data_IF_361950590559
#
_entry.id   IF_361950590559
#
_cell.length_a   1.000
_cell.length_b   1.000
_cell.length_c   1.000
_cell.angle_alpha   90.00
_cell.angle_beta   90.00
_cell.angle_gamma   90.00
#
_symmetry.space_group_name_H-M   'P 1'
#
loop_
_entity.id
_entity.type
_entity.pdbx_description
1 polymer ?
#
# COMPACT_ATOMS: atom_id res chain seq x y z
N UNK A 1 -25.93 -19.77 -23.12
CA UNK A 1 -24.31 -19.89 -22.37
C UNK A 1 -25.41 -19.05 -20.59
N UNK A 2 -24.65 -20.25 -19.70
CA UNK A 2 -25.67 -19.50 -18.60
C UNK A 2 -24.94 -18.56 -17.78
N UNK A 3 -25.64 -17.66 -16.85
CA UNK A 3 -25.55 -16.33 -16.67
C UNK A 3 -24.35 -16.37 -15.54
N UNK A 4 -24.78 -17.98 -14.98
CA UNK A 4 -23.85 -18.24 -13.84
C UNK A 4 -22.24 -18.28 -14.50
N UNK A 5 -22.25 -19.34 -15.74
CA UNK A 5 -20.69 -19.11 -16.13
C UNK A 5 -20.18 -18.13 -16.40
N UNK A 6 -20.87 -16.82 -17.30
CA UNK A 6 -19.92 -15.80 -17.29
C UNK A 6 -19.82 -15.05 -16.30
N UNK A 7 -21.12 -14.68 -14.85
CA UNK A 7 -20.00 -14.39 -13.91
C UNK A 7 -18.71 -14.92 -13.41
N UNK A 8 -18.94 -16.71 -13.29
CA UNK A 8 -17.41 -17.20 -12.86
C UNK A 8 -16.11 -16.56 -13.61
N UNK A 9 -16.51 -16.83 -14.81
CA UNK A 9 -15.32 -16.21 -15.85
C UNK A 9 -14.50 -14.70 -15.70
N UNK A 10 -16.03 -13.73 -15.11
CA UNK A 10 -15.55 -12.52 -14.62
C UNK A 10 -15.12 -12.31 -13.74
N UNK A 11 -15.76 -12.97 -12.58
CA UNK A 11 -14.87 -13.09 -11.25
C UNK A 11 -13.37 -13.84 -11.28
N UNK A 12 -12.95 -14.31 -11.88
CA UNK A 12 -11.74 -14.81 -12.26
C UNK A 12 -10.78 -14.42 -12.53
N UNK A 13 -11.11 -13.08 -13.65
CA UNK A 13 -10.50 -12.54 -14.98
C UNK A 13 -9.98 -11.43 -13.99
N UNK A 14 -11.10 -10.65 -12.74
CA UNK A 14 -10.67 -9.46 -11.94
C UNK A 14 -10.00 -10.25 -10.87
N UNK A 15 -9.85 -11.55 -10.41
CA UNK A 15 -8.78 -11.58 -9.18
C UNK A 15 -7.53 -11.88 -10.56
N UNK A 16 -7.67 -12.57 -11.26
CA UNK A 16 -6.29 -12.43 -11.80
C UNK A 16 -5.32 -10.78 -12.40
N UNK A 17 -6.35 -10.22 -12.63
CA UNK A 17 -6.15 -8.90 -13.06
C UNK A 17 -5.43 -8.07 -11.55
N UNK A 18 -6.20 -8.22 -10.69
CA UNK A 18 -5.93 -7.47 -9.14
C UNK A 18 -4.41 -8.41 -8.67
N UNK A 19 -3.97 -9.39 -8.84
CA UNK A 19 -3.15 -10.35 -8.31
C UNK A 19 -1.87 -9.54 -9.37
N UNK A 20 -2.00 -9.12 -10.35
CA UNK A 20 -1.67 -8.97 -11.53
C UNK A 20 -0.64 -7.44 -11.11
N UNK A 21 -1.74 -6.40 -11.21
CA UNK A 21 -0.76 -5.22 -11.06
C UNK A 21 -0.55 -5.09 -9.63
N UNK A 22 -0.87 -5.86 -8.95
CA UNK A 22 -0.61 -5.68 -7.32
C UNK A 22 0.96 -6.68 -6.92
N UNK A 23 1.30 -7.35 -7.97
CA UNK A 23 2.80 -7.92 -8.16
C UNK A 23 3.65 -7.24 -8.47
N UNK A 24 3.25 -6.17 -9.80
CA UNK A 24 4.26 -5.31 -10.17
C UNK A 24 4.54 -4.58 -9.48
N UNK A 25 3.60 -4.05 -8.66
CA UNK A 25 3.40 -3.08 -7.14
C UNK A 25 5.03 -3.34 -6.44
N UNK A 26 4.44 -4.92 -5.99
CA UNK A 26 5.41 -5.46 -4.86
C UNK A 26 6.75 -5.55 -5.78
N UNK A 27 6.86 -6.23 -6.83
CA UNK A 27 8.44 -6.22 -7.70
C UNK A 27 8.60 -4.91 -7.85
N UNK A 28 8.72 -3.78 -7.88
CA UNK A 28 8.71 -2.48 -7.86
C UNK A 28 9.16 -2.48 -6.47
N UNK A 29 8.70 -2.26 -5.24
CA UNK A 29 9.04 -2.49 -3.99
C UNK A 29 10.28 -3.24 -3.32
N UNK A 30 10.42 -4.42 -4.10
CA UNK A 30 11.41 -5.49 -3.82
C UNK A 30 12.83 -4.92 -4.06
N UNK A 31 12.57 -4.45 -5.65
CA UNK A 31 13.70 -3.74 -6.01
C UNK A 31 14.41 -2.32 -5.40
N UNK A 32 13.66 -1.27 -4.73
CA UNK A 32 13.38 -0.47 -4.31
C UNK A 32 14.55 -0.63 -2.92
N UNK A 33 13.85 -2.06 -2.25
CA UNK A 33 14.30 -2.38 -0.91
C UNK A 33 15.88 -2.98 -1.05
N UNK A 34 15.83 -3.54 -2.14
CA UNK A 34 17.24 -4.48 -2.53
C UNK A 34 18.46 -2.98 -2.67
N UNK A 35 17.93 -1.61 -3.39
CA UNK A 35 18.60 -0.59 -4.07
C UNK A 35 18.54 0.14 -2.45
N UNK A 36 18.00 0.09 -1.64
CA UNK A 36 18.46 0.73 -0.46
C UNK A 36 19.39 -0.11 0.72
N UNK A 37 19.30 -1.50 0.26
CA UNK A 37 20.02 -2.33 1.75
C UNK A 37 21.24 -2.15 1.11
N UNK A 38 21.30 -2.09 -0.32
CA UNK A 38 22.67 -1.72 -1.26
C UNK A 38 23.53 -0.45 -0.63
N UNK A 39 22.61 0.73 -0.11
CA UNK A 39 22.83 1.72 0.64
C UNK A 39 23.32 1.42 2.26
N UNK A 40 24.14 0.92 3.03
CA UNK A 40 24.46 0.51 4.01
C UNK A 40 24.22 1.85 5.33
N UNK A 41 23.96 3.07 4.77
CA UNK A 41 23.20 3.99 5.67
C UNK A 41 21.79 4.50 5.89
N UNK A 42 21.46 3.52 5.09
CA UNK A 42 19.68 3.94 5.08
C UNK A 42 18.97 3.26 6.29
N UNK A 43 17.90 3.85 7.27
CA UNK A 43 17.06 3.35 7.86
C UNK A 43 15.57 3.13 7.32
N UNK A 44 14.91 1.83 7.63
CA UNK A 44 13.58 1.77 7.21
C UNK A 44 12.60 2.10 8.51
N UNK A 45 11.39 3.67 8.03
CA UNK A 45 10.84 3.24 8.72
C UNK A 45 9.08 3.06 8.03
N UNK A 46 8.51 2.25 8.98
CA UNK A 46 7.01 1.92 8.45
C UNK A 46 6.18 2.63 9.46
N UNK A 47 4.98 3.28 8.46
CA UNK A 47 4.17 4.25 9.03
C UNK A 47 2.64 3.70 9.01
N UNK A 48 2.54 2.75 8.22
CA UNK A 48 1.04 1.95 7.82
C UNK A 48 0.66 1.14 8.61
N UNK A 49 1.05 1.29 10.65
CA UNK A 49 0.72 0.46 11.40
C UNK A 49 -1.24 0.21 11.61
N UNK A 50 -1.22 1.63 11.41
CA UNK A 50 -3.39 1.50 11.68
C UNK A 50 -3.46 0.80 10.32
N UNK A 51 -2.88 0.99 9.33
CA UNK A 51 -4.21 0.09 7.99
C UNK A 51 -3.73 -1.12 8.20
N UNK A 52 -2.56 -1.51 8.55
CA UNK A 52 -2.89 -3.33 8.58
C UNK A 52 -3.55 -3.74 9.78
N UNK A 53 -3.57 -2.87 10.60
CA UNK A 53 -4.73 -3.18 12.10
C UNK A 53 -6.07 -3.58 11.52
N UNK A 54 -6.29 -1.68 10.55
CA UNK A 54 -7.91 -2.53 9.86
C UNK A 54 -8.15 -3.18 9.12
N UNK A 55 -7.16 -3.37 8.16
CA UNK A 55 -7.10 -5.04 7.55
C UNK A 55 -7.41 -5.85 7.83
N UNK A 56 -6.89 -5.88 9.07
CA UNK A 56 -6.57 -7.78 10.08
C UNK A 56 -8.23 -7.23 10.17
N UNK A 57 -8.79 -6.85 11.27
CA UNK A 57 -10.01 -6.53 11.59
C UNK A 57 -11.49 -6.30 10.66
N UNK A 58 -11.08 -6.06 9.23
CA UNK A 58 -11.75 -6.31 8.16
C UNK A 58 -11.89 -7.81 7.57
N UNK A 59 -10.77 -8.29 7.64
CA UNK A 59 -10.68 -9.78 7.47
C UNK A 59 -11.03 -10.47 8.35
N UNK A 60 -11.14 -10.42 9.68
CA UNK A 60 -11.66 -11.21 10.66
C UNK A 60 -13.40 -11.30 11.16
N UNK A 61 -13.94 -9.82 10.74
CA UNK A 61 -15.60 -9.62 10.64
C UNK A 61 -15.87 -10.45 9.28
N UNK A 62 -15.50 -10.35 8.66
CA UNK A 62 -15.87 -11.17 6.72
C UNK A 62 -15.70 -12.69 7.60
N UNK A 63 -14.52 -13.30 8.00
CA UNK A 63 -14.58 -14.35 7.97
C UNK A 63 -15.74 -14.84 8.77
N UNK A 64 -15.73 -13.67 9.92
CA UNK A 64 -17.23 -14.17 11.17
C UNK A 64 -18.54 -14.24 10.09
N UNK A 65 -18.69 -13.36 9.25
CA UNK A 65 -19.92 -12.77 8.40
C UNK A 65 -19.70 -14.25 7.58
N UNK A 66 -18.79 -14.60 7.46
CA UNK A 66 -18.97 -16.00 6.34
C UNK A 66 -19.87 -17.25 7.04
N UNK A 67 -19.04 -17.45 8.46
CA UNK A 67 -19.17 -18.42 9.34
C UNK A 67 -20.89 -18.50 9.72
N UNK A 68 -20.95 -17.29 9.82
CA UNK A 68 -22.29 -16.58 10.24
C UNK A 68 -23.73 -16.61 9.26
N UNK A 69 -23.11 -16.77 8.04
CA UNK A 69 -23.86 -17.19 6.68
C UNK A 69 -24.26 -18.86 6.57
N UNK A 70 -23.00 -19.52 7.03
CA UNK A 70 -22.65 -20.73 6.48
C UNK A 70 -23.86 -21.26 7.48
N UNK A 71 -23.89 -20.73 8.71
CA UNK A 71 -24.21 -21.66 10.12
C UNK A 71 -25.79 -21.26 9.48
N UNK A 72 -26.40 -20.65 9.30
CA UNK A 72 -27.65 -19.80 9.51
C UNK A 72 -28.55 -20.49 8.60
N UNK A 73 -28.06 -20.92 7.06
CA UNK A 73 -28.47 -21.52 6.18
C UNK A 73 -29.39 -20.28 5.21
N UNK A 74 -28.71 -19.05 5.35
CA UNK A 74 -29.37 -18.07 4.77
C UNK A 74 -29.93 -18.80 3.51
N UNK A 75 -30.87 -18.55 2.55
CA UNK A 75 -31.03 -19.44 1.37
C UNK A 75 -30.46 -18.94 0.19
N UNK A 76 -29.00 -19.77 0.15
CA UNK A 76 -28.34 -19.18 -0.74
C UNK A 76 -27.58 -20.45 -1.47
N UNK A 77 -28.66 -20.86 -2.83
CA UNK A 77 -28.43 -22.14 -3.01
C UNK A 77 -26.90 -23.06 -3.65
N UNK A 78 -26.11 -21.73 -3.59
CA UNK A 78 -24.77 -22.44 -4.71
C UNK A 78 -23.61 -22.00 -3.69
N UNK A 79 -22.84 -22.54 -2.61
CA UNK A 79 -21.60 -22.69 -1.89
C UNK A 79 -20.50 -22.38 -2.29
N UNK A 80 -20.62 -22.93 -3.86
CA UNK A 80 -19.23 -22.80 -4.62
C UNK A 80 -19.37 -21.20 -4.95
N UNK A 81 -20.36 -20.15 -5.12
CA UNK A 81 -20.14 -18.96 -5.43
C UNK A 81 -19.57 -18.34 -4.47
N UNK A 82 -19.87 -18.10 -3.01
CA UNK A 82 -19.70 -17.88 -1.73
C UNK A 82 -18.08 -18.33 -1.04
N UNK A 83 -17.48 -19.38 -1.91
CA UNK A 83 -16.30 -19.40 -1.82
C UNK A 83 -15.32 -18.42 -2.49
N UNK A 84 -16.08 -18.02 -3.83
CA UNK A 84 -15.29 -17.30 -3.98
C UNK A 84 -15.20 -16.15 -3.88
N UNK A 85 -16.37 -15.73 -3.61
CA UNK A 85 -16.88 -14.30 -2.72
C UNK A 85 -15.21 -14.09 -1.41
N UNK A 86 -15.49 -15.18 -0.76
CA UNK A 86 -14.31 -15.15 0.43
C UNK A 86 -13.02 -15.26 -0.22
N UNK A 87 -12.92 -15.74 -1.42
CA UNK A 87 -11.34 -15.86 -1.92
C UNK A 87 -10.70 -14.42 -2.52
N UNK A 88 -12.03 -13.82 -2.98
CA UNK A 88 -11.73 -12.19 -3.86
C UNK A 88 -11.80 -11.26 -2.31
N UNK A 89 -12.35 -11.42 -1.40
CA UNK A 89 -12.08 -10.85 0.12
C UNK A 89 -10.79 -10.89 0.86
N UNK A 90 -10.79 -12.26 0.50
CA UNK A 90 -8.86 -12.34 1.21
C UNK A 90 -7.86 -11.87 0.37
N UNK A 91 -8.13 -12.56 -1.03
CA UNK A 91 -6.73 -11.70 -1.83
C UNK A 91 -6.96 -10.19 -2.08
N UNK A 92 -7.79 -9.66 -1.85
CA UNK A 92 -7.90 -8.23 -1.96
C UNK A 92 -6.76 -7.13 -0.60
N UNK A 93 -7.51 -8.08 0.40
CA UNK A 93 -6.87 -7.94 1.77
C UNK A 93 -5.37 -8.08 2.14
N UNK A 94 -5.00 -9.40 1.53
CA UNK A 94 -3.47 -9.49 1.29
C UNK A 94 -2.87 -8.20 0.44
N UNK A 95 -3.37 -8.39 -0.96
CA UNK A 95 -2.92 -7.63 -2.14
C UNK A 95 -2.62 -6.08 -1.46
N UNK A 96 -4.26 -5.55 -0.28
CA UNK A 96 -3.83 -4.22 -0.26
C UNK A 96 -2.83 -3.98 1.51
N UNK A 97 -2.84 -4.93 1.53
CA UNK A 97 -1.92 -5.32 3.00
C UNK A 97 -0.48 -5.11 2.31
N UNK A 98 0.12 -5.76 1.34
CA UNK A 98 1.34 -5.50 0.78
C UNK A 98 1.64 -4.22 0.03
N UNK A 99 0.08 -3.36 -0.73
CA UNK A 99 0.03 -2.30 -0.62
C UNK A 99 0.15 -1.12 0.39
N UNK A 100 -0.34 -0.88 0.90
CA UNK A 100 0.12 -0.38 2.68
C UNK A 100 1.72 -0.55 2.57
N UNK A 101 2.19 -1.76 3.38
CA UNK A 101 2.98 -2.00 3.20
C UNK A 101 4.54 -1.00 2.21
N UNK A 102 4.27 -1.05 0.94
CA UNK A 102 4.65 -0.41 -0.40
C UNK A 102 4.58 1.21 0.35
N UNK A 103 3.17 1.71 0.33
CA UNK A 103 3.18 3.07 0.54
C UNK A 103 3.66 3.47 1.66
N UNK A 104 3.69 2.70 2.71
CA UNK A 104 3.99 3.32 3.84
C UNK A 104 5.31 3.14 4.98
N UNK A 105 6.64 2.23 3.66
CA UNK A 105 7.56 2.06 4.21
C UNK A 105 8.38 3.51 3.09
N UNK A 106 9.22 3.72 4.42
CA UNK A 106 10.15 4.40 3.61
C UNK A 106 11.93 4.52 3.86
N UNK A 107 12.82 4.34 3.22
CA UNK A 107 13.76 4.54 3.77
C UNK A 107 14.67 5.67 3.24
N UNK A 108 15.15 5.90 4.56
CA UNK A 108 15.77 7.20 4.52
C UNK A 108 17.40 7.59 5.27
N UNK A 109 17.95 8.17 4.85
CA UNK A 109 19.48 8.79 5.80
C UNK A 109 19.09 10.31 5.59
N UNK A 110 20.23 10.81 6.52
CA UNK A 110 20.93 12.15 6.49
C UNK A 110 20.98 13.59 5.51
N UNK A 111 20.83 12.27 3.91
CA UNK A 111 20.85 13.82 2.38
C UNK A 111 19.56 13.45 1.72
N UNK A 112 18.80 12.21 1.92
CA UNK A 112 18.03 12.20 1.00
C UNK A 112 17.01 10.82 1.54
N UNK A 113 16.08 10.60 0.74
CA UNK A 113 15.14 9.46 1.04
C UNK A 113 14.51 8.78 -0.53
N UNK A 114 15.14 7.23 -0.02
CA UNK A 114 13.85 6.71 -1.26
C UNK A 114 12.65 6.74 -1.26
N UNK A 115 11.88 7.22 -2.81
CA UNK A 115 10.29 7.40 -2.77
C UNK A 115 10.25 6.23 -4.04
N UNK A 116 9.45 5.16 -3.61
CA UNK A 116 9.53 3.85 -5.08
C UNK A 116 10.96 3.62 -5.32
N UNK A 117 11.58 3.90 -6.96
CA UNK A 117 12.72 3.63 -7.17
C UNK A 117 13.30 4.74 -6.75
N UNK A 118 12.72 5.62 -6.91
CA UNK A 118 13.62 7.34 -6.83
C UNK A 118 14.38 7.63 -6.00
N UNK A 119 15.78 8.03 -5.78
CA UNK A 119 16.24 8.49 -4.62
C UNK A 119 16.49 10.09 -4.57
N UNK A 120 15.97 10.74 -4.00
CA UNK A 120 15.17 12.01 -3.84
C UNK A 120 16.58 12.46 -2.39
N UNK A 121 17.09 13.93 -3.17
CA UNK A 121 17.88 14.72 -2.09
C UNK A 121 16.88 15.42 -1.35
N UNK A 122 17.09 16.05 0.08
CA UNK A 122 16.24 16.74 0.92
C UNK A 122 16.44 18.16 0.37
N UNK A 123 17.50 18.03 -0.35
CA UNK A 123 17.73 20.12 -1.10
C UNK A 123 17.21 20.03 -2.58
N UNK A 124 16.73 18.95 -2.58
CA UNK A 124 16.24 19.18 -4.48
C UNK A 124 14.54 19.67 -4.30
N UNK A 125 13.98 19.37 -3.12
CA UNK A 125 12.99 19.18 -2.46
C UNK A 125 12.61 21.07 -2.89
N UNK A 126 11.93 21.65 -3.60
CA UNK A 126 11.46 22.86 -3.52
C UNK A 126 10.34 22.91 -2.88
N UNK A 127 8.87 22.31 -2.98
CA UNK A 127 7.95 22.52 -1.94
C UNK A 127 7.07 21.27 -1.46
N UNK A 128 6.32 21.18 -0.40
CA UNK A 128 5.06 19.97 0.00
C UNK A 128 3.71 20.27 0.35
N UNK A 129 2.82 19.74 -0.61
CA UNK A 129 1.70 19.77 -0.76
C UNK A 129 0.88 18.74 0.67
N UNK A 130 0.85 18.89 1.91
CA UNK A 130 -0.07 18.26 2.41
C UNK A 130 -1.68 18.50 2.30
N UNK A 131 -2.88 17.80 1.83
CA UNK A 131 -4.22 18.14 1.84
C UNK A 131 -4.63 17.64 3.45
N UNK A 132 -5.45 18.50 3.46
CA UNK A 132 -6.35 18.27 5.01
C UNK A 132 -6.65 16.73 5.16
N UNK A 133 -6.76 16.58 6.31
CA UNK A 133 -6.85 15.02 6.51
C UNK A 133 -5.68 13.80 5.47
N UNK A 134 -5.09 14.07 4.75
CA UNK A 134 -4.17 13.25 3.93
C UNK A 134 -2.82 12.31 4.57
N UNK A 135 -3.08 11.21 4.70
CA UNK A 135 -1.84 10.61 5.24
C UNK A 135 -0.99 10.45 4.81
N UNK A 136 -1.04 10.83 3.03
CA UNK A 136 0.65 10.93 2.24
C UNK A 136 0.48 12.74 1.96
N UNK A 137 1.83 12.73 1.66
CA UNK A 137 1.69 14.10 1.11
C UNK A 137 2.68 14.09 -0.28
N UNK A 138 2.71 15.00 -0.93
CA UNK A 138 2.58 15.32 -2.23
C UNK A 138 4.29 16.29 -2.13
N UNK A 139 5.52 16.08 -2.60
CA UNK A 139 6.77 16.47 -2.45
C UNK A 139 6.44 16.87 -3.86
N UNK A 140 7.30 18.11 -4.05
CA UNK A 140 7.42 19.01 -5.55
C UNK A 140 9.15 19.19 -5.55
N UNK A 141 10.00 18.38 -6.59
CA UNK A 141 11.27 18.82 -6.89
C UNK A 141 11.20 20.08 -7.41
N UNK A 142 12.49 20.81 -7.44
CA UNK A 142 12.90 21.71 -8.94
C UNK A 142 12.48 21.59 -9.50
N UNK A 143 12.85 20.03 -10.47
CA UNK A 143 13.00 19.57 -11.71
C UNK A 143 11.05 19.17 -12.11
N UNK A 144 9.82 20.06 -11.27
CA UNK A 144 8.74 19.82 -11.06
C UNK A 144 8.05 18.24 -10.98
N UNK A 145 8.98 17.49 -10.41
CA UNK A 145 8.74 16.06 -10.16
C UNK A 145 7.86 15.96 -8.82
N UNK A 146 6.76 15.34 -8.98
CA UNK A 146 6.20 15.05 -7.86
C UNK A 146 6.03 13.64 -7.35
N UNK A 147 6.66 13.37 -5.93
CA UNK A 147 6.32 12.62 -5.17
C UNK A 147 5.53 11.70 -3.86
N UNK A 148 4.92 11.18 -3.86
CA UNK A 148 3.55 10.88 -2.91
C UNK A 148 4.31 10.09 -1.46
N UNK A 149 4.71 10.65 -0.25
CA UNK A 149 5.23 10.31 0.65
C UNK A 149 4.42 9.92 1.83
N UNK A 150 4.59 9.04 2.66
CA UNK A 150 3.85 9.12 3.78
C UNK A 150 4.32 10.75 4.83
N UNK A 151 3.09 11.08 4.96
CA UNK A 151 2.64 12.36 5.73
C UNK A 151 4.08 12.56 7.19
N UNK A 152 3.90 11.32 8.07
CA UNK A 152 4.85 11.27 9.18
C UNK A 152 6.39 11.40 8.43
N UNK A 153 6.60 11.28 7.69
CA UNK A 153 7.87 11.57 7.00
C UNK A 153 8.49 13.02 6.79
N UNK A 154 7.30 13.85 5.92
CA UNK A 154 7.45 15.16 6.31
C UNK A 154 8.01 15.74 7.74
N UNK A 155 7.91 14.87 8.79
CA UNK A 155 8.44 15.72 9.89
C UNK A 155 10.20 15.39 9.85
N UNK A 156 10.63 14.09 10.05
CA UNK A 156 11.87 14.20 9.54
C UNK A 156 12.60 14.99 8.48
N UNK A 157 11.62 15.25 7.33
CA UNK A 157 12.13 16.72 6.14
C UNK A 157 12.41 17.56 7.14
N UNK A 158 10.92 18.37 7.59
CA UNK A 158 11.15 19.43 8.62
C UNK A 158 12.30 19.61 9.04
N UNK A 159 12.63 18.87 9.96
CA UNK A 159 13.99 18.58 10.85
C UNK A 159 15.28 18.43 10.43
N UNK A 160 15.51 18.08 9.03
CA UNK A 160 16.58 17.96 8.80
C UNK A 160 16.63 18.80 7.82
N UNK A 161 16.16 19.64 6.99
CA UNK A 161 16.03 21.01 6.29
C UNK A 161 15.92 22.32 7.10
N UNK A 162 15.46 22.42 8.20
CA UNK A 162 15.46 23.36 9.54
C UNK A 162 16.76 23.08 10.14
N UNK A 163 17.48 22.22 10.64
CA UNK A 163 18.65 21.69 11.02
C UNK A 163 19.49 22.56 10.23
N UNK A 164 19.94 22.10 8.83
CA UNK A 164 20.74 22.57 7.75
C UNK A 164 20.82 24.17 7.43
N UNK A 165 19.60 25.02 7.54
CA UNK A 165 19.50 26.07 7.73
C UNK A 165 20.06 27.07 8.54
N UNK A 166 20.37 26.34 9.77
CA UNK A 166 20.70 26.93 11.00
C UNK A 166 22.72 26.54 11.35
N UNK A 167 23.13 26.40 10.23
CA UNK A 167 24.17 25.70 10.08
C UNK A 167 25.30 26.54 8.87
#
# INVERSE_FOLDING_TARGET
MNNEFVTIILIVLLLVYMIITRYKMYKAFKENLQLAQQRKDMTEMFTGQMFVMVYILVMVLSVIAGIVVYINKLKFDDPLSWLLVFAIIFVSVLVDLVRVKVMYTTNYNDHGMYVNTDYIRYNSIKDYKQKKLAITTELITFNNQSYIVPTKTLRILKDKIIAKQKK
#
